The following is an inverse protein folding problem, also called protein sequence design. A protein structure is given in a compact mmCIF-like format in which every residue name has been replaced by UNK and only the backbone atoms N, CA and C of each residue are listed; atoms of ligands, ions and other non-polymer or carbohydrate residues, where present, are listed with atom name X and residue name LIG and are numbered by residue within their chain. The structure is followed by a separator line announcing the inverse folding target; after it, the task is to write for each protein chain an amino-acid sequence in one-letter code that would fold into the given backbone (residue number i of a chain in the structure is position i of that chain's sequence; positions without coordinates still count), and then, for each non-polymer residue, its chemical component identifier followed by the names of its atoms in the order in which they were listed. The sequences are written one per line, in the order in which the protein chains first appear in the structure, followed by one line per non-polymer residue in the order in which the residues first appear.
data_IF_661747273721
#
_entry.id   IF_661747273721
#
_cell.length_a   1.000
_cell.length_b   1.000
_cell.length_c   1.000
_cell.angle_alpha   90.00
_cell.angle_beta   90.00
_cell.angle_gamma   90.00
#
_symmetry.space_group_name_H-M   'P 1'
#
loop_
_entity.id
_entity.type
_entity.pdbx_description
1 polymer ?
#
# COMPACT_ATOMS: atom_id res chain seq x y z
N UNK A 1 7.67 29.26 -1.57
CA UNK A 1 8.13 28.76 -2.69
C UNK A 1 7.48 27.74 -3.74
N UNK A 2 8.09 27.67 -4.85
CA UNK A 2 7.58 26.35 -5.07
C UNK A 2 7.71 25.14 -4.80
N UNK A 3 6.76 24.36 -4.91
CA UNK A 3 7.14 23.06 -4.85
C UNK A 3 8.76 22.43 -5.38
N UNK A 4 9.11 21.15 -5.23
CA UNK A 4 10.93 20.84 -5.38
C UNK A 4 10.04 19.31 -5.30
N UNK A 5 11.27 18.69 -6.32
CA UNK A 5 11.22 17.26 -5.93
C UNK A 5 12.24 16.81 -4.71
N UNK A 6 11.62 15.79 -3.61
CA UNK A 6 12.28 15.82 -2.73
C UNK A 6 13.28 14.70 -2.65
N UNK A 7 14.31 14.41 -1.09
CA UNK A 7 14.68 12.90 -1.64
C UNK A 7 13.72 11.75 -1.22
N UNK A 8 14.13 10.82 -2.72
CA UNK A 8 12.82 9.64 -2.20
C UNK A 8 13.36 8.79 -0.74
N UNK A 9 12.14 8.17 -0.53
CA UNK A 9 11.75 7.59 0.79
C UNK A 9 11.73 5.83 0.61
N UNK A 10 11.71 5.10 1.93
CA UNK A 10 11.44 4.01 1.86
C UNK A 10 9.96 3.94 1.83
N UNK A 11 9.58 2.81 1.48
CA UNK A 11 7.99 1.92 1.67
C UNK A 11 7.93 2.15 2.92
N UNK A 12 8.67 1.80 4.37
CA UNK A 12 8.50 1.59 5.39
C UNK A 12 8.30 2.94 6.25
N UNK A 13 8.96 3.91 5.29
CA UNK A 13 8.94 5.51 6.01
C UNK A 13 7.87 6.07 5.60
N UNK A 14 7.33 5.75 4.41
CA UNK A 14 5.65 5.99 4.28
C UNK A 14 4.75 5.36 5.23
N UNK A 15 4.84 3.84 5.28
CA UNK A 15 3.53 3.36 6.16
C UNK A 15 3.92 3.89 7.87
N UNK A 16 5.81 4.08 8.13
CA UNK A 16 5.61 4.75 9.28
C UNK A 16 5.22 6.12 9.59
N UNK A 17 5.05 7.05 8.36
CA UNK A 17 4.31 8.38 8.18
C UNK A 17 3.16 8.58 8.06
N UNK A 18 2.13 7.22 7.54
CA UNK A 18 0.67 7.21 8.09
C UNK A 18 0.52 6.68 9.30
N UNK A 19 0.76 6.06 10.18
CA UNK A 19 0.52 5.69 11.43
C UNK A 19 0.94 6.31 12.22
N UNK A 20 2.13 7.33 12.01
CA UNK A 20 2.33 8.60 12.91
C UNK A 20 1.42 9.66 12.40
N UNK A 21 0.46 9.67 11.74
CA UNK A 21 -0.14 10.43 11.18
C UNK A 21 0.33 12.14 10.81
N UNK A 22 1.66 11.79 10.65
CA UNK A 22 2.50 12.60 9.04
C UNK A 22 1.88 12.62 8.15
N UNK A 23 1.38 11.64 7.43
CA UNK A 23 0.49 11.63 5.75
C UNK A 23 -0.81 11.29 6.25
N UNK A 24 -1.54 12.57 5.54
CA UNK A 24 -3.23 12.29 5.28
C UNK A 24 -3.53 12.77 4.01
N UNK A 25 -4.91 12.38 3.77
CA UNK A 25 -4.96 12.80 2.63
C UNK A 25 -6.52 14.01 2.83
N UNK A 26 -6.40 14.97 1.58
CA UNK A 26 -6.90 16.08 2.14
C UNK A 26 -8.55 15.56 0.99
N UNK A 27 -9.84 16.87 1.33
CA UNK A 27 -10.56 16.71 1.02
C UNK A 27 -11.02 16.32 -0.07
N UNK A 28 -10.09 17.06 -1.03
CA UNK A 28 -10.37 16.64 -2.63
C UNK A 28 -10.27 15.39 -3.27
N UNK A 29 -9.51 14.51 -2.54
CA UNK A 29 -9.33 13.16 -2.80
C UNK A 29 -10.79 12.05 -2.91
N UNK A 30 -10.56 11.25 -4.11
CA UNK A 30 -11.65 10.42 -4.53
C UNK A 30 -11.76 9.21 -3.64
N UNK A 31 -12.58 8.40 -3.52
CA UNK A 31 -12.68 7.23 -2.46
C UNK A 31 -11.91 6.36 -3.16
N UNK A 32 -11.00 4.95 -2.22
CA UNK A 32 -10.13 3.98 -2.74
C UNK A 32 -11.31 3.16 -3.37
N UNK A 33 -10.98 2.85 -4.62
CA UNK A 33 -11.52 2.20 -5.91
C UNK A 33 -10.69 0.79 -6.50
N UNK A 34 -9.32 0.54 -6.15
CA UNK A 34 -8.40 -0.53 -6.73
C UNK A 34 -8.85 -1.49 -5.76
N UNK A 35 -9.16 -2.81 -6.81
CA UNK A 35 -9.13 -4.08 -6.76
C UNK A 35 -7.84 -4.77 -6.44
N UNK A 36 -8.23 -5.68 -5.88
CA UNK A 36 -7.50 -6.99 -4.97
C UNK A 36 -5.94 -7.22 -5.79
N UNK A 37 -6.94 -7.41 -7.34
CA UNK A 37 -5.61 -7.67 -8.12
C UNK A 37 -4.64 -6.63 -8.79
N UNK A 38 -5.39 -5.62 -8.61
CA UNK A 38 -4.32 -4.31 -9.05
C UNK A 38 -3.18 -4.11 -8.03
N UNK A 39 -3.38 -4.30 -6.50
CA UNK A 39 -3.00 -4.15 -5.54
C UNK A 39 -1.68 -4.94 -5.60
N UNK A 40 -2.16 -6.95 -5.98
CA UNK A 40 -1.02 -7.53 -6.71
C UNK A 40 -0.16 -7.16 -7.69
N UNK A 41 -0.45 -6.89 -8.55
CA UNK A 41 0.08 -5.86 -9.83
C UNK A 41 1.03 -4.34 -9.40
N UNK A 42 0.68 -3.91 -8.09
CA UNK A 42 1.69 -2.98 -7.29
C UNK A 42 2.83 -3.75 -7.22
N UNK A 43 2.51 -4.43 -6.24
CA UNK A 43 3.65 -5.44 -5.38
C UNK A 43 3.90 -6.48 -6.47
N UNK A 44 3.49 -6.86 -7.60
CA UNK A 44 4.72 -7.67 -8.70
C UNK A 44 5.52 -6.75 -9.44
N UNK A 45 4.84 -5.24 -10.13
CA UNK A 45 5.36 -4.22 -10.22
C UNK A 45 7.08 -3.50 -9.64
N UNK A 46 7.08 -3.65 -7.81
CA UNK A 46 8.06 -3.28 -7.33
C UNK A 46 8.95 -4.66 -7.23
N UNK A 47 8.47 -5.67 -7.40
CA UNK A 47 9.41 -6.79 -7.47
C UNK A 47 9.69 -7.06 -8.18
N UNK A 48 10.08 -6.33 -9.10
CA UNK A 48 10.60 -6.61 -11.02
C UNK A 48 11.01 -5.41 -11.29
N UNK A 49 10.97 -3.94 -10.43
CA UNK A 49 11.93 -3.00 -10.43
C UNK A 49 11.39 -1.83 -11.50
N UNK A 50 9.57 -2.03 -11.51
CA UNK A 50 8.91 -1.45 -12.50
C UNK A 50 8.74 -0.38 -11.56
N UNK A 51 8.97 0.98 -12.54
CA UNK A 51 8.22 2.24 -11.93
C UNK A 51 7.05 2.13 -11.64
N UNK A 52 6.72 2.70 -10.61
CA UNK A 52 5.34 2.92 -9.75
C UNK A 52 5.07 4.09 -9.52
N UNK A 53 5.32 5.20 -10.62
CA UNK A 53 5.46 6.57 -10.39
C UNK A 53 5.65 7.22 -9.56
N UNK A 54 5.79 8.53 -9.75
CA UNK A 54 6.19 9.60 -8.55
C UNK A 54 4.75 9.98 -8.16
N UNK A 55 5.01 10.15 -6.28
CA UNK A 55 3.86 10.63 -5.66
C UNK A 55 3.79 12.49 -5.28
N UNK A 56 3.12 12.82 -5.58
CA UNK A 56 2.49 14.39 -4.98
C UNK A 56 2.37 14.97 -3.69
N UNK A 57 2.85 15.39 -2.61
CA UNK A 57 2.22 15.79 -1.10
C UNK A 57 2.58 17.13 -0.93
N UNK A 58 1.91 17.56 -0.36
CA UNK A 58 2.00 19.14 0.36
C UNK A 58 1.79 19.38 1.66
N UNK A 59 2.95 20.19 2.01
CA UNK A 59 3.25 20.32 3.68
C UNK A 59 1.94 21.48 4.26
N UNK A 60 1.31 20.85 5.13
CA UNK A 60 0.39 21.69 6.07
C UNK A 60 0.72 21.85 7.00
N UNK A 61 1.14 23.77 7.23
CA UNK A 61 1.80 23.95 8.35
C UNK A 61 1.17 24.98 9.01
N UNK A 62 0.25 25.82 8.14
CA UNK A 62 -0.91 27.00 8.41
C UNK A 62 -1.58 26.08 9.02
N UNK A 63 -2.00 27.05 10.48
CA UNK A 63 -3.14 27.03 11.34
C UNK A 63 -4.46 26.89 10.93
N UNK A 64 -4.90 27.94 9.84
CA UNK A 64 -6.04 27.91 9.01
C UNK A 64 -6.40 26.69 7.89
N UNK A 65 -5.92 26.21 7.66
CA UNK A 65 -5.57 25.27 7.35
C UNK A 65 -6.15 24.09 7.24
N UNK A 66 -5.30 23.79 8.32
CA UNK A 66 -5.49 22.54 10.01
C UNK A 66 -6.69 22.87 10.44
N UNK A 67 -7.42 24.17 10.67
CA UNK A 67 -8.83 24.09 11.08
C UNK A 67 -9.90 24.26 10.21
N UNK A 68 -9.71 24.94 9.18
CA UNK A 68 -10.51 25.20 7.79
C UNK A 68 -10.90 23.91 6.63
N UNK A 69 -9.52 23.16 6.73
CA UNK A 69 -9.96 22.39 5.62
C UNK A 69 -9.78 20.78 6.24
N UNK A 70 -10.77 19.88 5.57
CA UNK A 70 -10.77 18.61 6.01
C UNK A 70 -9.78 17.20 5.49
N UNK A 71 -9.25 17.05 6.35
CA UNK A 71 -8.08 15.49 6.13
C UNK A 71 -8.81 14.67 6.56
N UNK A 72 -8.45 13.06 6.34
CA UNK A 72 -8.62 11.98 6.11
C UNK A 72 -7.41 10.71 6.28
N UNK A 73 -7.71 9.92 7.51
CA UNK A 73 -6.52 8.93 7.42
C UNK A 73 -6.66 7.92 6.60
N UNK A 74 -5.45 7.19 6.17
CA UNK A 74 -5.92 6.09 5.15
C UNK A 74 -6.76 4.78 5.25
N UNK A 75 -7.19 4.09 4.58
CA UNK A 75 -7.98 2.76 4.85
C UNK A 75 -7.11 1.96 5.43
N UNK A 76 -7.19 1.50 6.49
CA UNK A 76 -6.41 0.56 6.89
C UNK A 76 -7.15 -0.62 6.94
N UNK A 77 -8.70 -0.65 6.76
CA UNK A 77 -8.96 -1.99 6.38
C UNK A 77 -10.10 -2.12 5.04
N UNK A 78 -9.79 -2.69 4.49
CA UNK A 78 -11.28 -2.12 3.20
C UNK A 78 -12.14 -2.82 3.26
N UNK A 79 -13.57 -2.69 3.01
CA UNK A 79 -14.23 -3.86 3.06
C UNK A 79 -15.45 -3.37 2.27
N UNK A 80 -15.67 -3.79 1.19
CA UNK A 80 -16.65 -3.47 -0.45
C UNK A 80 -17.75 -3.45 0.50
N UNK A 81 -18.51 -2.27 0.09
CA UNK A 81 -20.15 -1.34 0.39
C UNK A 81 -19.93 -0.97 1.95
N UNK A 82 -19.47 -1.63 2.83
CA UNK A 82 -19.15 -1.10 4.08
C UNK A 82 -18.09 -0.63 4.78
N UNK A 83 -17.16 -0.20 4.33
CA UNK A 83 -15.49 -0.02 4.94
C UNK A 83 -14.80 0.41 3.41
N UNK A 84 -15.60 1.60 3.15
CA UNK A 84 -14.96 2.50 1.81
C UNK A 84 -14.41 4.29 2.14
N UNK A 85 -14.94 4.12 3.09
CA UNK A 85 -14.72 5.77 3.45
C UNK A 85 -13.21 5.74 4.63
N UNK A 86 -12.45 6.79 3.99
CA UNK A 86 -11.53 7.05 4.67
C UNK A 86 -12.19 7.89 6.05
N UNK A 87 -11.89 7.28 7.13
CA UNK A 87 -11.84 8.44 8.72
C UNK A 87 -11.86 9.55 8.46
N UNK A 88 -12.26 10.24 9.16
CA UNK A 88 -12.09 11.92 9.11
C UNK A 88 -11.12 12.05 10.14
N UNK A 89 -10.35 13.07 9.88
CA UNK A 89 -9.30 13.62 11.47
C UNK A 89 -9.57 14.58 11.81
N UNK A 90 -9.66 15.24 12.95
CA UNK A 90 -9.62 16.58 13.95
C UNK A 90 -8.78 16.94 13.61
N UNK A 91 -7.96 17.69 12.51
CA UNK A 91 -7.08 18.75 12.66
C UNK A 91 -7.29 20.30 13.59
N UNK A 92 -6.47 20.60 14.26
CA UNK A 92 -6.16 22.17 14.13
C UNK A 92 -5.29 22.51 14.67
N UNK A 93 -5.21 24.18 15.13
CA UNK A 93 -3.86 24.89 14.92
C UNK A 93 -2.82 24.12 16.21
N UNK A 94 -3.56 23.19 16.87
CA UNK A 94 -2.53 22.56 17.70
C UNK A 94 -2.33 21.33 17.54
N UNK A 95 -2.66 20.70 15.90
CA UNK A 95 -2.14 19.89 15.51
C UNK A 95 -0.49 19.60 14.47
N UNK A 96 0.24 18.70 15.76
CA UNK A 96 1.34 18.79 14.36
C UNK A 96 1.03 19.05 12.97
N UNK A 97 3.06 19.56 12.71
CA UNK A 97 2.90 19.42 11.10
C UNK A 97 2.55 17.98 10.44
N UNK A 98 2.08 17.90 9.06
CA UNK A 98 1.50 17.05 8.25
C UNK A 98 2.16 17.04 7.15
N UNK A 99 2.01 16.05 5.94
CA UNK A 99 1.85 16.08 4.71
C UNK A 99 0.43 15.40 3.99
N UNK A 100 -0.22 16.37 3.07
CA UNK A 100 -1.65 16.02 2.76
C UNK A 100 -0.98 15.01 1.35
N UNK A 101 -1.25 13.95 1.13
CA UNK A 101 -0.88 13.17 -0.02
C UNK A 101 -2.30 13.59 -1.06
N UNK A 102 -1.54 14.07 -2.28
CA UNK A 102 -2.04 14.88 -3.21
C UNK A 102 -2.21 13.89 -4.68
N UNK A 103 -1.24 13.01 -4.97
CA UNK A 103 -1.07 12.07 -6.16
C UNK A 103 -0.73 10.74 -5.72
N UNK A 104 -1.03 9.78 -5.85
CA UNK A 104 -0.96 8.34 -5.24
C UNK A 104 -1.38 7.80 -4.05
N UNK A 105 -2.43 8.60 -4.13
CA UNK A 105 -3.33 8.06 -3.14
C UNK A 105 -4.20 6.48 -3.20
N UNK A 106 -3.96 5.94 -3.94
CA UNK A 106 -4.65 4.75 -4.20
C UNK A 106 -3.62 3.62 -4.38
N UNK A 107 -2.19 4.26 -4.70
CA UNK A 107 -1.08 3.66 -4.85
C UNK A 107 -0.55 3.66 -3.10
N UNK A 108 -0.72 4.18 -2.53
CA UNK A 108 -0.44 4.33 -0.96
C UNK A 108 -0.98 3.41 -0.20
N UNK A 109 -2.82 3.90 -0.40
CA UNK A 109 -3.61 2.61 0.60
C UNK A 109 -3.11 1.51 0.30
N UNK A 110 -3.05 1.04 -0.86
CA UNK A 110 -2.73 -0.34 -1.45
C UNK A 110 -1.35 -0.67 -0.64
N UNK A 111 -0.42 0.11 -0.41
CA UNK A 111 0.90 -0.43 -0.14
C UNK A 111 0.57 -1.16 1.29
N UNK A 112 -0.23 0.16 2.32
CA UNK A 112 -0.64 -0.07 3.73
C UNK A 112 -1.28 -1.05 3.96
N UNK A 113 -2.72 -1.90 2.88
CA UNK A 113 -3.62 -2.53 3.07
C UNK A 113 -2.76 -3.84 2.94
N UNK A 114 -1.81 -3.86 1.78
CA UNK A 114 -0.45 -5.02 1.68
C UNK A 114 -0.07 -5.48 2.75
N UNK A 115 0.48 -4.46 3.68
CA UNK A 115 1.85 -4.81 4.21
C UNK A 115 1.26 -4.63 5.74
N UNK A 116 -0.06 -4.40 6.01
CA UNK A 116 -0.85 -4.08 7.44
C UNK A 116 -1.94 -3.99 7.80
N UNK A 117 -2.66 -4.15 6.31
CA UNK A 117 -4.20 -3.77 6.62
C UNK A 117 -4.66 -4.87 5.91
N UNK A 118 -6.22 -5.05 5.71
CA UNK A 118 -7.30 -6.37 5.45
C UNK A 118 -7.78 -5.32 4.16
N UNK A 119 -7.81 -6.76 3.00
CA UNK A 119 -8.90 -6.19 1.64
C UNK A 119 -10.12 -7.26 1.88
N UNK A 120 -11.06 -7.09 2.16
CA UNK A 120 -12.68 -7.86 2.18
C UNK A 120 -13.24 -7.69 0.76
N UNK A 121 -13.76 -8.34 -0.09
CA UNK A 121 -14.90 -8.37 -0.89
C UNK A 121 -15.64 -9.49 -0.98
N UNK A 122 -17.07 -9.65 -1.93
CA UNK A 122 -17.89 -10.95 -1.46
C UNK A 122 -17.67 -11.73 -2.12
N UNK A 123 -17.40 -13.19 -1.39
CA UNK A 123 -17.17 -14.16 -1.74
C UNK A 123 -18.23 -14.56 -3.14
N UNK A 124 -17.61 -15.28 -4.19
CA UNK A 124 -18.09 -15.66 -5.60
C UNK A 124 -19.51 -16.39 -4.98
N UNK A 125 -20.62 -16.34 -5.65
CA UNK A 125 -21.72 -17.00 -5.81
C UNK A 125 -22.33 -16.71 -4.78
N UNK A 126 -22.23 -15.62 -3.54
CA UNK A 126 -23.07 -15.61 -2.60
C UNK A 126 -24.11 -14.22 -2.62
N UNK A 127 -25.07 -13.92 -2.26
CA UNK A 127 -25.49 -12.83 -2.24
C UNK A 127 -25.40 -11.89 -1.28
N UNK A 128 -25.20 -10.36 -1.64
CA UNK A 128 -24.91 -9.26 -0.80
C UNK A 128 -25.80 -9.71 0.51
N UNK A 129 -24.85 -9.12 1.38
CA UNK A 129 -25.50 -8.91 2.95
C UNK A 129 -26.34 -7.22 2.95
N UNK A 130 -27.24 -7.73 3.71
CA UNK A 130 -27.74 -5.62 4.48
C UNK A 130 -27.27 -5.66 5.64
N UNK A 131 -26.22 -6.03 5.73
CA UNK A 131 -25.15 -4.96 7.18
C UNK A 131 -23.48 -6.49 6.86
N UNK A 132 -22.47 -5.19 7.29
CA UNK A 132 -21.09 -5.97 7.49
C UNK A 132 -21.15 -7.89 8.03
N UNK A 133 -20.91 -8.30 7.18
CA UNK A 133 -20.54 -10.09 7.53
C UNK A 133 -19.62 -10.41 6.86
N UNK A 134 -18.68 -11.11 8.06
CA UNK A 134 -17.33 -11.35 7.47
C UNK A 134 -17.67 -12.80 7.32
N UNK A 135 -18.38 -13.55 7.05
CA UNK A 135 -18.75 -14.59 6.75
C UNK A 135 -19.06 -14.62 4.98
N UNK A 136 -19.58 -13.59 4.54
CA UNK A 136 -19.90 -13.36 3.20
C UNK A 136 -19.18 -12.17 2.64
N UNK A 137 -18.08 -11.35 3.21
CA UNK A 137 -17.10 -10.61 2.63
C UNK A 137 -15.64 -11.18 3.87
N UNK A 138 -14.96 -11.73 4.11
CA UNK A 138 -14.37 -12.38 5.11
C UNK A 138 -12.61 -11.13 4.55
N UNK A 139 -12.22 -10.67 6.10
CA UNK A 139 -11.32 -10.29 5.41
C UNK A 139 -9.91 -10.64 5.00
N UNK A 140 -9.11 -10.28 4.20
CA UNK A 140 -8.24 -11.35 3.60
C UNK A 140 -6.58 -10.26 3.53
N UNK A 141 -5.58 -11.26 3.78
CA UNK A 141 -4.14 -10.69 3.89
C UNK A 141 -3.41 -10.41 2.45
N UNK A 142 -2.65 -10.12 2.49
CA UNK A 142 -1.76 -10.49 0.99
C UNK A 142 -0.14 -11.00 1.59
N UNK A 143 -0.19 -12.35 0.56
CA UNK A 143 0.45 -13.05 0.91
C UNK A 143 1.67 -13.26 -0.44
N UNK A 144 2.76 -13.51 -0.86
CA UNK A 144 3.43 -14.08 -1.49
C UNK A 144 3.86 -15.67 -1.81
N UNK A 145 3.89 -16.48 -3.20
CA UNK A 145 4.21 -17.74 -2.58
C UNK A 145 5.66 -17.94 -2.64
N UNK A 146 6.56 -18.15 -2.59
CA UNK A 146 8.05 -18.80 -2.53
C UNK A 146 8.28 -19.68 -3.04
N UNK A 147 7.05 -20.63 -3.37
CA UNK A 147 7.52 -21.51 -4.57
C UNK A 147 8.18 -21.99 -5.27
N UNK A 148 7.62 -20.94 -6.50
CA UNK A 148 8.28 -21.10 -7.72
C UNK A 148 7.73 -19.59 -8.18
N UNK A 149 8.21 -18.92 -9.44
CA UNK A 149 7.64 -18.35 -10.09
C UNK A 149 6.49 -18.46 -11.09
N UNK A 150 5.25 -17.41 -11.37
CA UNK A 150 4.36 -17.74 -12.00
C UNK A 150 4.89 -18.01 -13.65
N UNK A 151 4.41 -18.95 -14.62
CA UNK A 151 4.35 -18.92 -15.68
C UNK A 151 3.96 -17.62 -16.72
N UNK A 152 4.67 -17.46 -17.61
CA UNK A 152 5.23 -16.83 -19.14
C UNK A 152 3.46 -16.25 -19.61
N UNK A 153 2.68 -17.28 -18.98
CA UNK A 153 1.14 -17.38 -19.76
C UNK A 153 0.58 -16.83 -19.02
N UNK A 154 0.38 -16.12 -17.83
CA UNK A 154 -0.17 -15.35 -17.04
C UNK A 154 -0.86 -14.09 -17.54
N UNK A 155 -2.20 -14.39 -17.55
CA UNK A 155 -3.45 -13.01 -18.31
C UNK A 155 -2.51 -11.66 -17.89
N UNK A 156 -2.20 -11.34 -16.78
CA UNK A 156 -1.53 -10.33 -16.02
C UNK A 156 0.22 -10.25 -16.23
N UNK A 157 0.73 -10.98 -16.99
CA UNK A 157 2.82 -11.01 -17.35
C UNK A 157 2.73 -10.89 -16.07
N UNK A 158 2.62 -11.49 -15.01
CA UNK A 158 3.19 -11.48 -13.76
C UNK A 158 3.98 -12.40 -13.19
N UNK A 159 5.26 -12.38 -12.25
CA UNK A 159 6.17 -12.78 -12.08
C UNK A 159 6.19 -13.81 -10.59
N UNK A 160 5.31 -13.23 -9.67
CA UNK A 160 5.66 -13.78 -8.57
C UNK A 160 3.73 -13.66 -8.31
N UNK A 161 3.86 -14.86 -7.82
CA UNK A 161 2.26 -15.26 -7.34
C UNK A 161 1.63 -14.53 -5.50
N UNK A 162 1.39 -13.49 -6.03
CA UNK A 162 0.58 -12.18 -5.12
C UNK A 162 -1.55 -12.39 -4.50
N UNK A 163 -1.31 -12.72 -3.96
CA UNK A 163 -2.46 -13.25 -3.14
C UNK A 163 -3.15 -12.64 -2.11
N UNK A 164 -4.49 -12.14 -1.87
CA UNK A 164 -5.59 -12.07 -0.69
C UNK A 164 -6.03 -13.40 -0.55
N UNK A 165 -5.61 -13.76 0.90
CA UNK A 165 -5.99 -15.11 1.20
C UNK A 165 -6.82 -14.68 2.92
N UNK A 166 -7.81 -15.50 2.95
CA UNK A 166 -8.58 -15.44 4.16
C UNK A 166 -7.59 -16.33 5.13
N UNK A 167 -7.89 -15.91 6.33
CA UNK A 167 -7.06 -16.80 7.43
C UNK A 167 -7.74 -18.65 7.15
N UNK A 168 -8.96 -18.91 6.31
CA UNK A 168 -9.12 -20.14 6.49
C UNK A 168 -8.38 -20.47 5.24
N UNK A 169 -8.31 -19.88 3.85
CA UNK A 169 -7.61 -20.10 2.68
C UNK A 169 -6.35 -20.46 3.19
N UNK A 170 -5.44 -19.74 4.03
CA UNK A 170 -4.09 -19.78 4.26
C UNK A 170 -4.07 -20.99 4.90
N UNK A 171 -4.66 -21.57 5.99
CA UNK A 171 -4.58 -22.72 6.77
C UNK A 171 -4.85 -23.99 6.01
N UNK A 172 -5.80 -24.08 5.32
CA UNK A 172 -6.36 -25.09 4.32
C UNK A 172 -5.16 -25.59 3.44
N UNK A 173 -4.70 -24.49 2.82
CA UNK A 173 -3.62 -24.50 2.26
C UNK A 173 -2.06 -24.98 2.41
N UNK A 174 -2.07 -25.43 3.80
CA UNK A 174 -0.79 -25.62 4.25
C UNK A 174 -1.12 -27.07 4.36
N UNK A 175 -2.05 -28.02 4.09
CA UNK A 175 -2.42 -29.11 3.59
C UNK A 175 -1.87 -30.20 2.53
N UNK A 176 -1.64 -29.43 1.45
CA UNK A 176 -0.98 -30.03 -0.10
C UNK A 176 0.07 -29.32 -0.20
N UNK A 177 0.89 -29.16 0.70
CA UNK A 177 2.39 -28.48 0.34
C UNK A 177 2.49 -28.04 -1.02
N UNK A 178 1.67 -27.64 -1.93
CA UNK A 178 1.99 -26.94 -3.01
C UNK A 178 2.06 -25.50 -3.42
N UNK A 179 2.12 -24.88 -1.72
CA UNK A 179 2.36 -23.49 -1.49
C UNK A 179 3.17 -22.95 -0.23
N UNK A 180 3.50 -22.17 -0.61
CA UNK A 180 4.71 -21.47 0.65
C UNK A 180 4.64 -20.03 0.64
N UNK A 181 3.35 -19.79 1.87
CA UNK A 181 2.66 -18.35 1.28
C UNK A 181 3.39 -17.78 2.65
N UNK A 182 4.40 -16.84 2.31
CA UNK A 182 4.72 -15.56 2.88
C UNK A 182 3.42 -14.39 3.02
N UNK A 183 3.36 -14.34 4.05
CA UNK A 183 2.22 -13.27 4.52
C UNK A 183 2.93 -11.89 4.50
N UNK A 184 3.12 -10.88 4.05
CA UNK A 184 3.73 -9.51 4.27
C UNK A 184 3.77 -8.40 4.92
N UNK A 185 2.61 -8.98 5.95
CA UNK A 185 2.76 -8.19 7.76
C UNK A 185 3.84 -9.13 8.56
N UNK A 186 4.56 -10.03 7.90
CA UNK A 186 6.11 -10.67 8.96
C UNK A 186 6.80 -9.68 8.16
N UNK A 187 6.75 -9.01 7.30
CA UNK A 187 8.02 -7.98 6.81
C UNK A 187 8.52 -7.03 8.06
N UNK A 188 7.84 -6.42 8.61
CA UNK A 188 7.82 -5.50 9.81
C UNK A 188 7.87 -5.98 11.32
N UNK A 189 7.70 -7.21 11.29
CA UNK A 189 8.58 -7.93 12.53
C UNK A 189 9.86 -8.08 12.52
N UNK A 190 10.43 -8.27 11.46
CA UNK A 190 11.85 -7.82 11.49
C UNK A 190 12.60 -6.76 11.91
N UNK A 191 13.53 -6.78 12.56
CA UNK A 191 14.68 -5.77 13.16
C UNK A 191 15.33 -5.04 11.86
N UNK A 192 15.56 -3.91 11.27
CA UNK A 192 15.81 -3.46 10.59
C UNK A 192 17.25 -3.64 10.42
N UNK A 193 17.58 -4.28 8.97
CA UNK A 193 19.20 -4.46 8.53
C UNK A 193 19.27 -3.40 7.78
N UNK A 194 20.81 -3.20 6.83
CA UNK A 194 20.56 -2.26 5.46
C UNK A 194 21.93 -2.99 4.96
N UNK A 195 22.70 -4.39 5.85
CA UNK A 195 23.49 -5.00 5.09
C UNK A 195 23.17 -6.15 4.09
N UNK A 196 23.04 -6.58 2.91
CA UNK A 196 22.56 -7.59 2.45
C UNK A 196 22.81 -8.78 3.06
N UNK A 197 24.20 -9.00 3.85
CA UNK A 197 24.48 -10.34 4.41
C UNK A 197 23.41 -10.05 6.03
N UNK A 198 23.45 -9.28 6.60
CA UNK A 198 22.76 -9.39 7.92
C UNK A 198 21.13 -9.86 7.24
N UNK A 199 20.49 -9.44 6.33
CA UNK A 199 19.61 -9.32 5.81
C UNK A 199 19.20 -10.69 5.32
N UNK A 200 20.23 -11.25 4.72
CA UNK A 200 20.35 -12.83 4.04
C UNK A 200 20.26 -13.79 5.49
N UNK A 201 21.32 -13.54 6.61
CA UNK A 201 21.42 -14.62 7.66
C UNK A 201 20.37 -14.46 8.38
N UNK A 202 19.73 -12.91 9.02
CA UNK A 202 18.87 -13.06 10.31
C UNK A 202 17.65 -12.62 10.02
N UNK A 203 17.40 -12.55 8.76
CA UNK A 203 15.98 -12.31 7.87
C UNK A 203 15.39 -14.17 7.21
N UNK A 204 16.61 -14.03 5.74
CA UNK A 204 15.89 -14.51 4.30
C UNK A 204 16.20 -16.12 5.21
N UNK A 205 17.58 -16.58 5.61
CA UNK A 205 17.62 -17.96 5.90
C UNK A 205 16.97 -18.18 6.89
N UNK A 206 16.79 -18.15 8.22
CA UNK A 206 15.74 -18.37 9.15
C UNK A 206 14.51 -18.78 8.73
N UNK A 207 14.05 -17.72 7.97
CA UNK A 207 12.42 -17.81 7.48
C UNK A 207 12.22 -18.80 6.69
N UNK A 208 13.16 -19.27 5.36
CA UNK A 208 13.22 -20.60 5.12
C UNK A 208 13.59 -21.71 5.29
N UNK A 209 14.44 -21.78 6.47
CA UNK A 209 14.65 -22.82 7.42
C UNK A 209 13.65 -23.53 7.76
N UNK A 210 12.65 -22.28 8.37
CA UNK A 210 11.56 -23.34 9.15
C UNK A 210 10.53 -23.97 7.91
N UNK A 211 10.18 -23.41 7.06
CA UNK A 211 9.61 -24.05 5.91
C UNK A 211 10.26 -24.98 5.06
N UNK A 212 11.38 -25.19 5.27
CA UNK A 212 12.03 -26.68 4.33
C UNK A 212 12.54 -25.79 2.69
N UNK A 213 12.78 -24.49 2.69
CA UNK A 213 13.02 -23.78 1.43
C UNK A 213 14.25 -23.33 1.18
N UNK A 214 15.80 -23.56 2.81
CA UNK A 214 16.34 -22.70 2.18
C UNK A 214 16.99 -23.32 0.91
N UNK A 215 17.28 -24.47 0.24
CA UNK A 215 17.57 -25.11 -1.04
C UNK A 215 17.07 -24.24 -2.39
N UNK A 216 15.79 -23.42 -2.39
CA UNK A 216 15.66 -22.73 -3.14
C UNK A 216 16.04 -21.98 -2.89
N UNK A 217 16.75 -21.38 -4.66
CA UNK A 217 17.52 -20.27 -4.64
C UNK A 217 15.89 -19.15 -5.48
N UNK A 218 15.31 -19.81 -5.87
CA UNK A 218 13.67 -18.59 -5.85
C UNK A 218 13.21 -18.10 -4.72
N UNK A 219 13.25 -19.25 -3.68
CA UNK A 219 12.09 -18.29 -2.31
C UNK A 219 13.38 -17.34 -1.85
N UNK A 220 14.85 -17.78 -1.58
CA UNK A 220 15.86 -16.66 -1.36
C UNK A 220 15.97 -15.33 -1.69
N UNK A 221 16.25 -15.48 -3.05
CA UNK A 221 16.38 -14.28 -3.92
C UNK A 221 14.68 -13.26 -3.58
N UNK A 222 13.82 -14.21 -3.67
CA UNK A 222 12.20 -13.31 -3.42
C UNK A 222 12.32 -12.54 -2.15
N UNK A 223 12.57 -13.89 -1.01
CA UNK A 223 12.42 -12.72 0.49
C UNK A 223 13.27 -11.84 0.82
N UNK A 224 14.17 -12.19 -0.23
CA UNK A 224 15.69 -11.03 0.12
C UNK A 224 15.00 -9.83 -0.65
N UNK A 225 14.68 -10.03 -2.04
CA UNK A 225 14.42 -8.61 -2.28
C UNK A 225 12.77 -8.17 -2.11
N UNK A 226 12.24 -8.93 -1.27
CA UNK A 226 10.82 -8.46 -0.83
C UNK A 226 11.41 -7.23 0.40
N UNK A 227 12.26 -7.90 1.12
CA UNK A 227 12.81 -6.87 2.69
C UNK A 227 13.72 -5.81 1.91
N UNK A 228 14.24 -5.87 0.93
CA UNK A 228 15.18 -4.70 0.41
C UNK A 228 14.01 -3.78 -0.10
N UNK A 229 13.36 -3.92 -0.98
CA UNK A 229 12.79 -2.89 -1.67
C UNK A 229 11.25 -2.69 -0.54
N UNK A 230 10.75 -3.32 0.48
CA UNK A 230 10.11 -2.58 1.29
C UNK A 230 10.66 -1.55 2.06
N UNK A 231 11.81 -2.51 3.01
CA UNK A 231 12.50 -1.73 4.45
C UNK A 231 13.94 -0.75 4.18
N UNK A 232 14.44 -1.06 2.78
CA UNK A 232 15.93 -0.10 2.48
C UNK A 232 15.69 0.34 1.59
N UNK A 233 15.46 0.39 0.26
CA UNK A 233 15.16 0.97 -0.95
C UNK A 233 14.46 2.20 -1.24
N UNK A 234 15.06 2.77 -1.39
CA UNK A 234 13.86 4.77 -2.04
C UNK A 234 13.30 4.35 -2.95
N UNK A 235 11.87 3.87 -2.43
CA UNK A 235 11.54 3.80 -3.85
C UNK A 235 10.27 4.68 -4.07
N UNK A 236 9.87 5.52 -3.31
CA UNK A 236 9.16 6.41 -3.20
C UNK A 236 9.77 7.93 -3.28
N UNK A 237 9.52 8.35 -4.56
CA UNK A 237 9.70 9.29 -5.30
C UNK A 237 8.28 10.34 -5.13
N UNK A 238 8.96 11.77 -4.65
CA UNK A 238 7.70 12.38 -4.68
C UNK A 238 8.15 13.77 -5.13
N UNK A 239 7.07 14.89 -5.46
CA UNK A 239 7.13 16.09 -5.33
C UNK A 239 6.25 16.67 -4.24
N UNK A 240 6.95 17.66 -3.31
CA UNK A 240 6.62 18.43 -2.43
C UNK A 240 6.31 20.09 -2.33
N UNK A 241 4.96 19.94 -2.79
CA UNK A 241 4.28 21.16 -2.26
C UNK A 241 4.12 22.53 -1.06
N UNK A 242 4.95 23.15 -1.18
CA UNK A 242 5.17 24.23 0.55
C UNK A 242 4.15 25.17 0.44
N UNK A 243 4.04 25.82 -0.69
CA UNK A 243 2.71 26.79 -0.79
C UNK A 243 1.28 26.81 0.05
N UNK A 244 1.48 27.14 1.14
CA UNK A 244 -0.09 27.30 2.03
C UNK A 244 -1.32 28.00 1.51
N UNK A 245 -1.11 28.44 -0.25
CA UNK A 245 -2.58 28.58 -0.97
C UNK A 245 -3.19 27.96 -1.52
N UNK A 246 -4.42 27.34 -0.44
CA UNK A 246 -5.28 26.32 -1.17
C UNK A 246 -5.94 25.96 -2.62
N UNK A 247 -5.68 26.99 -3.50
CA UNK A 247 -6.31 27.47 -4.63
C UNK A 247 -5.12 27.05 -5.37
N UNK A 248 -4.41 27.62 -5.26
CA UNK A 248 -2.61 26.92 -6.07
C UNK A 248 -2.60 25.54 -6.03
N UNK A 249 -2.71 25.19 -4.78
CA UNK A 249 -2.20 23.31 -4.47
C UNK A 249 -3.54 22.74 -5.23
N UNK A 250 -4.95 23.46 -5.32
CA UNK A 250 -5.76 22.60 -6.01
C UNK A 250 -5.84 22.55 -7.54
N UNK A 251 -5.38 23.18 -8.21
CA UNK A 251 -5.30 23.79 -9.68
C UNK A 251 -3.82 23.10 -9.70
N UNK A 252 -2.93 22.75 -8.98
CA UNK A 252 -1.71 21.62 -9.49
C UNK A 252 -2.19 20.25 -9.61
N UNK A 253 -3.33 19.93 -8.53
CA UNK A 253 -3.81 18.94 -8.12
C UNK A 253 -4.51 18.94 -9.77
N UNK A 254 -5.45 19.65 -9.86
CA UNK A 254 -6.05 19.28 -11.05
C UNK A 254 -5.35 19.12 -12.64
N UNK A 255 -4.40 20.02 -12.76
CA UNK A 255 -3.43 19.82 -13.65
C UNK A 255 -3.17 18.53 -14.18
N UNK A 256 -2.30 18.08 -12.67
CA UNK A 256 -1.32 16.56 -12.46
C UNK A 256 -2.59 15.70 -13.30
N UNK A 257 -3.65 15.88 -12.62
CA UNK A 257 -4.48 14.18 -12.78
C UNK A 257 -5.14 14.84 -14.35
N UNK A 258 -5.53 15.52 -14.60
CA UNK A 258 -5.92 15.96 -16.18
C UNK A 258 -5.45 15.41 -17.64
N UNK A 259 -4.11 15.56 -17.17
CA UNK A 259 -3.47 14.63 -18.68
C UNK A 259 -3.82 13.55 -18.75
N UNK A 260 -4.41 12.91 -17.83
CA UNK A 260 -5.02 11.61 -18.19
C UNK A 260 -6.73 11.98 -18.20
N UNK A 261 -7.14 12.41 -19.15
CA UNK A 261 -8.60 12.45 -19.72
C UNK A 261 -9.85 12.66 -18.25
N UNK A 262 -10.39 13.90 -18.36
CA UNK A 262 -11.11 14.94 -17.62
C UNK A 262 -12.59 13.72 -16.12
N UNK A 263 -11.97 14.19 -15.19
CA UNK A 263 -12.75 13.58 -13.59
C UNK A 263 -14.13 14.61 -13.95
N UNK A 264 -15.24 13.92 -14.39
CA UNK A 264 -16.02 14.89 -14.36
C UNK A 264 -16.70 15.43 -12.68
N UNK A 265 -16.51 17.30 -12.69
CA UNK A 265 -16.69 17.29 -11.16
C UNK A 265 -18.12 17.05 -10.95
N UNK A 266 -18.30 16.75 -9.04
CA UNK A 266 -19.39 16.40 -8.68
C UNK A 266 -20.60 18.02 -8.73
N UNK A 267 -21.74 17.88 -9.56
CA UNK A 267 -22.87 18.70 -9.44
C UNK A 267 -23.18 18.87 -7.68
N UNK A 268 -23.30 20.40 -7.24
CA UNK A 268 -23.95 20.62 -6.56
C UNK A 268 -24.81 20.30 -5.33
#
# INVERSE_FOLDING_TARGET
MAGQYEKAITIKQAIDSINLRHYLLPAIQRKFVWSSSQICLLFDSIMRDYPINSFMMWDIRSASIKNDYKFYEFLKEYCQRFNEENPCVATNAGFHDFKAVIDGQQRLTSLYIGLCGTYAYKQPRVWWPSAQDDRILPPRKLYVDLTAPLNSDDELMMKYNFRFLTDKQYTDSLTDNKHHWFCLHEIFKYEQYDSPDDILFNVVVPELEKRGLISSEFSRKTLLKLYTKIRTENLIHYFNESSQDIDHVLDVFIRTNSGGQNLSSPTY
#
